data_IF_440276401597
#
_entry.id   IF_440276401597
#
_cell.length_a   1.000
_cell.length_b   1.000
_cell.length_c   1.000
_cell.angle_alpha   90.00
_cell.angle_beta   90.00
_cell.angle_gamma   90.00
#
_symmetry.space_group_name_H-M   'P 1'
#
loop_
_entity.id
_entity.type
_entity.pdbx_description
1 polymer ?
#
# COMPACT_ATOMS: atom_id res chain seq x y z
N UNK A 1 7.79 7.06 13.20
CA UNK A 1 6.54 6.26 12.94
C UNK A 1 5.19 7.02 13.61
N UNK A 2 3.88 6.32 13.32
CA UNK A 2 2.92 6.23 14.81
C UNK A 2 3.43 5.87 15.26
N UNK A 3 2.53 5.64 16.63
CA UNK A 3 2.31 4.36 17.45
C UNK A 3 1.86 3.23 17.10
N UNK A 4 1.81 2.30 17.32
CA UNK A 4 1.02 1.25 17.03
C UNK A 4 -0.47 1.07 17.63
N UNK A 5 -1.73 0.69 16.64
CA UNK A 5 -3.02 0.85 16.90
C UNK A 5 -3.73 0.03 16.46
N UNK A 6 -3.80 -1.18 17.44
CA UNK A 6 -5.35 -2.15 16.60
C UNK A 6 -6.20 -2.13 16.02
N UNK A 7 -6.72 -0.33 15.77
CA UNK A 7 -7.98 -0.25 14.72
C UNK A 7 -7.55 -0.11 13.80
N UNK A 8 -5.98 -0.54 13.36
CA UNK A 8 -5.45 -0.48 12.10
C UNK A 8 -5.36 -2.01 12.05
N UNK A 9 -5.27 -3.25 12.34
CA UNK A 9 -4.97 -4.33 12.21
C UNK A 9 -6.11 -4.81 11.71
N UNK A 10 -7.21 -5.01 10.25
CA UNK A 10 -7.90 -5.46 9.84
C UNK A 10 -8.22 -6.78 8.94
N UNK A 11 -8.98 -7.15 9.17
CA UNK A 11 -9.95 -8.54 8.44
C UNK A 11 -10.03 -8.35 7.41
N UNK A 12 -9.66 -9.01 6.11
CA UNK A 12 -9.62 -8.73 4.61
C UNK A 12 -10.12 -9.74 4.08
N UNK A 13 -10.36 -9.77 2.72
CA UNK A 13 -10.33 -11.28 2.30
C UNK A 13 -9.62 -10.52 0.54
N UNK A 14 -9.24 -11.79 0.35
CA UNK A 14 -8.72 -11.86 -1.05
C UNK A 14 -9.65 -11.94 -2.08
N UNK A 15 -9.82 -11.37 -2.88
CA UNK A 15 -10.49 -11.55 -4.19
C UNK A 15 -9.62 -11.91 -5.36
N UNK A 16 -9.46 -13.11 -5.87
CA UNK A 16 -8.41 -13.28 -7.03
C UNK A 16 -9.56 -12.80 -8.49
N UNK A 17 -8.37 -12.67 -9.18
CA UNK A 17 -8.89 -12.25 -10.40
C UNK A 17 -8.94 -13.75 -11.26
N UNK A 18 -10.03 -13.66 -12.13
CA UNK A 18 -10.32 -15.41 -13.42
C UNK A 18 -8.57 -15.51 -13.24
N UNK A 19 -8.29 -14.55 -14.17
CA UNK A 19 -6.71 -14.39 -14.72
C UNK A 19 -6.03 -12.94 -14.16
N UNK A 20 -4.50 -13.36 -13.75
CA UNK A 20 -3.77 -11.75 -13.25
C UNK A 20 -3.97 -10.94 -14.41
N UNK A 21 -3.93 -9.49 -13.96
CA UNK A 21 -4.26 -8.14 -14.83
C UNK A 21 -2.88 -7.28 -14.80
N UNK A 22 -2.55 -6.95 -16.12
CA UNK A 22 -1.42 -6.28 -16.00
C UNK A 22 -2.24 -5.19 -15.33
N UNK A 23 -1.35 -4.17 -14.64
CA UNK A 23 -1.58 -2.93 -13.57
C UNK A 23 -0.69 -2.24 -13.92
N UNK A 24 -0.66 -0.68 -14.46
CA UNK A 24 -0.17 -0.10 -14.76
C UNK A 24 0.36 1.05 -13.49
N UNK A 25 1.69 0.76 -13.12
CA UNK A 25 2.01 1.59 -11.61
C UNK A 25 3.13 2.42 -12.19
N UNK A 26 2.40 4.06 -12.20
CA UNK A 26 3.28 5.05 -12.70
C UNK A 26 4.90 5.33 -11.84
N UNK A 27 5.94 5.26 -12.46
CA UNK A 27 6.92 6.00 -11.93
C UNK A 27 6.61 7.71 -10.83
N UNK A 28 7.72 7.70 -10.39
CA UNK A 28 7.54 9.33 -9.78
C UNK A 28 8.49 10.17 -11.22
N UNK A 29 8.91 9.79 -12.23
CA UNK A 29 9.95 10.09 -13.54
C UNK A 29 8.80 9.50 -14.80
N UNK A 30 8.72 10.95 -15.36
CA UNK A 30 7.53 11.47 -16.17
C UNK A 30 8.25 10.37 -17.33
N UNK A 31 7.65 9.49 -17.97
CA UNK A 31 8.07 8.85 -19.30
C UNK A 31 8.38 6.86 -18.82
N UNK A 32 8.51 6.76 -17.55
CA UNK A 32 8.55 5.38 -17.36
C UNK A 32 7.35 4.66 -17.45
N UNK A 33 6.81 3.43 -17.34
CA UNK A 33 5.78 2.57 -16.83
C UNK A 33 6.33 1.63 -16.03
N UNK A 34 5.63 0.91 -14.62
CA UNK A 34 5.74 -0.33 -14.69
C UNK A 34 4.75 -1.09 -14.82
N UNK A 35 4.74 -2.17 -15.23
CA UNK A 35 3.27 -3.05 -15.35
C UNK A 35 3.34 -4.04 -14.59
N UNK A 36 2.60 -4.25 -13.53
CA UNK A 36 2.73 -5.38 -12.75
C UNK A 36 1.51 -6.15 -13.00
N UNK A 37 1.69 -7.90 -12.60
CA UNK A 37 0.51 -8.72 -12.87
C UNK A 37 0.03 -8.58 -11.53
N UNK A 38 -1.16 -7.71 -11.60
CA UNK A 38 -1.98 -8.45 -10.09
C UNK A 38 -2.80 -9.24 -10.05
N UNK A 39 -2.86 -10.00 -8.88
CA UNK A 39 -3.30 -11.47 -8.93
C UNK A 39 -4.95 -11.16 -8.49
N UNK A 40 -5.05 -10.23 -7.99
CA UNK A 40 -6.08 -10.03 -7.15
C UNK A 40 -6.78 -8.69 -6.64
N UNK A 41 -7.73 -8.06 -5.70
CA UNK A 41 -7.92 -7.07 -5.00
C UNK A 41 -7.64 -7.82 -3.71
N UNK A 42 -7.62 -6.91 -2.49
CA UNK A 42 -8.00 -7.15 -1.16
C UNK A 42 -9.27 -6.18 -0.81
N UNK A 43 -10.35 -6.88 0.05
CA UNK A 43 -11.43 -6.03 0.01
C UNK A 43 -11.36 -6.19 1.85
N UNK A 44 -11.59 -4.67 2.22
CA UNK A 44 -11.65 -4.70 4.27
C UNK A 44 -12.72 -3.58 3.94
N UNK A 45 -12.96 -3.57 5.32
CA UNK A 45 -14.31 -2.69 6.32
C UNK A 45 -14.08 -2.05 7.30
N UNK A 46 -12.86 -0.87 7.35
CA UNK A 46 -12.61 0.09 8.46
C UNK A 46 -13.87 0.64 8.81
N UNK A 47 -14.39 1.11 9.98
CA UNK A 47 -15.41 1.79 10.38
C UNK A 47 -16.56 0.96 9.86
N UNK A 48 -16.85 0.35 9.44
CA UNK A 48 -18.37 -0.39 8.94
C UNK A 48 -18.28 -0.03 6.56
N UNK A 49 -17.37 0.79 6.48
CA UNK A 49 -17.17 1.10 5.22
C UNK A 49 -16.40 -0.05 4.64
N UNK A 50 -16.74 0.01 3.45
CA UNK A 50 -16.24 -1.07 2.26
C UNK A 50 -14.93 -0.36 1.94
N UNK A 51 -13.69 -1.16 1.29
CA UNK A 51 -12.54 -0.85 0.64
C UNK A 51 -11.68 -1.65 -0.11
N UNK A 52 -11.38 -1.12 -1.16
CA UNK A 52 -10.28 -2.12 -2.09
C UNK A 52 -9.05 -1.53 -2.32
N UNK A 53 -8.41 -2.77 -2.19
CA UNK A 53 -6.82 -2.19 -2.58
C UNK A 53 -6.78 -3.37 -3.83
N UNK A 54 -6.03 -3.09 -4.93
CA UNK A 54 -5.31 -3.45 -5.70
C UNK A 54 -4.02 -4.51 -5.43
N UNK A 55 -3.94 -5.34 -5.06
CA UNK A 55 -2.80 -6.47 -4.67
C UNK A 55 -1.85 -6.72 -5.89
N UNK A 56 -0.41 -6.82 -5.22
CA UNK A 56 0.88 -7.36 -6.55
C UNK A 56 1.50 -8.41 -5.30
N UNK A 57 2.11 -9.46 -6.31
CA UNK A 57 2.42 -10.66 -5.68
C UNK A 57 3.89 -10.28 -5.08
N UNK A 58 3.78 -10.25 -3.41
CA UNK A 58 4.61 -10.15 -2.45
C UNK A 58 5.97 -11.20 -3.04
N UNK A 59 7.09 -10.93 -1.58
CA UNK A 59 8.40 -11.32 -1.89
C UNK A 59 8.65 -12.94 -1.38
N UNK A 60 7.30 -13.24 -0.87
CA UNK A 60 7.36 -14.73 -0.66
C UNK A 60 5.91 -15.34 -1.21
N UNK A 61 6.51 -16.86 -1.51
CA UNK A 61 5.10 -17.67 -2.37
C UNK A 61 3.79 -16.99 -1.83
N UNK A 62 2.90 -16.62 -2.56
CA UNK A 62 1.33 -16.47 -2.04
C UNK A 62 1.41 -15.32 -1.33
N UNK A 63 2.38 -14.76 -0.63
CA UNK A 63 1.86 -13.24 -0.15
C UNK A 63 1.61 -12.19 -0.72
N UNK A 64 1.37 -11.23 -0.40
CA UNK A 64 0.94 -10.23 -1.72
C UNK A 64 1.51 -8.76 -0.69
N UNK A 65 1.68 -8.06 -1.91
CA UNK A 65 2.18 -6.69 -1.66
C UNK A 65 0.95 -5.54 -2.27
N UNK A 66 0.49 -4.41 -1.04
CA UNK A 66 -0.27 -3.29 -1.97
C UNK A 66 0.59 -1.87 -1.79
N UNK A 67 0.38 -1.29 -2.79
CA UNK A 67 1.03 0.23 -2.50
C UNK A 67 -0.52 1.26 -2.45
N UNK A 68 0.21 2.07 -1.56
CA UNK A 68 -1.30 2.75 -1.64
C UNK A 68 -1.12 4.21 -1.12
N UNK A 69 -2.01 4.98 -1.40
CA UNK A 69 -1.97 6.58 -0.75
C UNK A 69 -3.29 6.71 -0.03
N UNK A 70 -3.64 7.24 0.58
CA UNK A 70 -4.79 8.03 1.64
C UNK A 70 -4.83 9.48 1.87
N UNK A 71 -5.51 9.72 2.86
CA UNK A 71 -5.62 11.01 3.56
C UNK A 71 -4.66 11.96 4.02
N UNK A 72 -3.71 11.01 5.04
CA UNK A 72 -2.26 10.91 5.37
C UNK A 72 -1.02 11.85 4.71
N UNK A 73 -0.91 10.89 3.10
CA UNK A 73 -0.35 11.36 1.98
C UNK A 73 0.03 12.87 1.41
N UNK A 74 1.80 13.35 2.16
CA UNK A 74 1.96 14.49 2.13
C UNK A 74 1.03 15.44 3.12
N UNK A 75 0.48 15.01 4.52
CA UNK A 75 0.68 15.49 5.56
C UNK A 75 1.07 15.33 6.43
N UNK A 76 1.34 13.66 6.62
CA UNK A 76 2.39 13.07 7.73
C UNK A 76 2.24 12.01 7.42
N UNK A 77 2.37 11.35 5.90
CA UNK A 77 2.99 9.93 5.80
C UNK A 77 3.52 10.72 4.33
N UNK A 78 4.46 10.25 3.49
CA UNK A 78 4.81 10.01 2.61
C UNK A 78 4.10 10.46 1.27
N UNK A 79 4.21 11.50 0.23
CA UNK A 79 2.76 12.20 -0.44
C UNK A 79 2.51 10.59 -1.07
N UNK A 80 3.85 10.27 -2.10
CA UNK A 80 3.97 9.13 -3.34
C UNK A 80 3.40 7.92 -3.35
N UNK A 81 3.76 7.63 -1.75
CA UNK A 81 3.50 6.20 -1.58
C UNK A 81 3.51 5.89 -0.11
N UNK A 82 2.78 4.56 -0.04
CA UNK A 82 3.71 3.67 1.22
C UNK A 82 3.08 2.07 0.47
N UNK A 83 4.12 0.98 0.89
CA UNK A 83 4.19 -0.64 0.77
C UNK A 83 3.36 -0.73 2.26
N UNK A 84 2.63 -2.10 2.01
CA UNK A 84 2.69 -3.00 3.07
C UNK A 84 2.50 -4.58 2.13
N UNK A 85 3.39 -5.34 3.03
CA UNK A 85 3.30 -6.32 2.68
C UNK A 85 2.04 -7.51 3.65
N UNK A 86 2.02 -8.25 2.76
CA UNK A 86 0.51 -9.31 3.20
C UNK A 86 0.73 -10.88 3.23
N UNK A 87 0.82 -11.48 4.36
CA UNK A 87 1.00 -12.93 3.98
C UNK A 87 -0.42 -13.10 2.79
N UNK A 88 0.20 -14.64 3.01
CA UNK A 88 -0.33 -15.90 2.03
C UNK A 88 -2.12 -15.60 2.28
N UNK A 89 -3.46 -15.28 1.59
CA UNK A 89 -4.52 -15.76 1.81
C UNK A 89 -4.41 -17.47 2.57
N UNK A 90 -5.55 -17.16 3.35
CA UNK A 90 -5.99 -18.41 3.92
C UNK A 90 -6.61 -19.51 3.11
N UNK A 91 -6.84 -20.83 3.30
CA UNK A 91 -7.77 -21.52 2.64
C UNK A 91 -9.17 -21.11 1.82
N UNK A 92 -9.45 -20.33 2.69
CA UNK A 92 -10.95 -19.49 2.75
C UNK A 92 -10.75 -17.57 1.93
N UNK A 93 -9.14 -17.80 1.87
CA UNK A 93 -9.02 -16.33 0.74
C UNK A 93 -9.12 -14.76 2.41
N UNK A 94 -9.26 -15.32 3.75
CA UNK A 94 -9.13 -14.57 4.77
C UNK A 94 -7.67 -13.96 4.76
N UNK A 95 -7.17 -12.52 4.71
CA UNK A 95 -5.59 -11.85 4.98
C UNK A 95 -6.08 -11.04 6.52
N UNK A 96 -5.13 -11.07 7.07
CA UNK A 96 -5.02 -10.08 7.89
C UNK A 96 -4.07 -8.20 7.32
N UNK A 97 -4.46 -7.55 7.56
CA UNK A 97 -3.91 -5.93 6.91
C UNK A 97 -3.47 -5.31 8.09
N UNK A 98 -2.23 -5.25 8.86
CA UNK A 98 -1.77 -4.65 9.62
C UNK A 98 -0.96 -3.14 9.20
N UNK A 99 -1.79 -2.33 9.06
CA UNK A 99 -0.94 -1.28 8.36
C UNK A 99 -0.70 -0.41 9.53
N UNK A 100 -0.14 -0.59 10.10
CA UNK A 100 1.05 -0.37 11.42
C UNK A 100 2.28 -0.55 10.67
N UNK A 101 2.21 -1.36 9.83
CA UNK A 101 3.37 -2.15 9.14
C UNK A 101 4.07 -1.54 7.72
N UNK A 102 2.84 -0.42 7.16
CA UNK A 102 2.87 0.47 6.10
C UNK A 102 3.90 1.33 6.41
N UNK A 103 4.94 0.84 5.18
CA UNK A 103 6.34 1.34 5.44
C UNK A 103 6.66 2.21 4.07
N UNK A 104 7.65 3.17 4.19
CA UNK A 104 7.94 4.21 2.81
C UNK A 104 8.71 3.12 2.35
N UNK A 105 9.09 3.83 0.34
CA UNK A 105 9.80 3.18 0.10
C UNK A 105 11.46 3.95 -0.10
N UNK A 106 12.45 3.78 -0.75
CA UNK A 106 13.50 4.08 -0.82
C UNK A 106 13.49 5.62 -1.50
N UNK A 107 12.94 6.16 -2.44
CA UNK A 107 12.09 7.11 -3.13
C UNK A 107 11.51 8.20 -1.79
N UNK A 108 11.41 7.84 -0.44
CA UNK A 108 10.97 8.40 0.55
C UNK A 108 12.15 9.03 1.28
N UNK A 109 13.49 8.81 0.68
CA UNK A 109 14.54 9.31 1.65
C UNK A 109 15.50 9.96 0.63
N UNK A 110 15.33 9.22 -0.68
CA UNK A 110 16.81 10.05 -1.81
C UNK A 110 15.77 10.51 -2.66
N UNK A 111 15.97 11.39 -3.76
CA UNK A 111 15.56 11.95 -4.67
C UNK A 111 16.23 10.90 -6.35
N UNK A 112 17.58 10.18 -5.77
CA UNK A 112 17.91 9.73 -7.05
C UNK A 112 17.00 8.29 -6.74
N UNK A 113 15.82 7.76 -6.20
CA UNK A 113 15.65 6.36 -6.62
C UNK A 113 14.20 6.62 -6.83
N UNK A 114 13.53 5.84 -8.15
CA UNK A 114 12.74 5.69 -8.62
C UNK A 114 11.47 4.65 -8.38
N UNK A 115 10.56 5.24 -7.44
CA UNK A 115 9.75 4.16 -6.99
C UNK A 115 7.94 3.81 -8.05
N UNK A 116 7.71 2.81 -7.82
CA UNK A 116 6.23 2.27 -8.22
C UNK A 116 5.35 3.38 -7.73
N UNK A 117 4.17 4.42 -7.69
CA UNK A 117 3.07 5.16 -7.62
C UNK A 117 2.41 3.89 -7.93
N UNK A 118 1.27 3.72 -6.42
CA UNK A 118 0.02 3.15 -6.47
C UNK A 118 -0.79 3.58 -7.68
N UNK A 119 -1.47 2.00 -8.08
CA UNK A 119 -3.07 2.52 -9.11
C UNK A 119 -3.58 3.61 -8.48
N UNK A 120 -4.51 4.30 -9.39
CA UNK A 120 -5.34 5.61 -9.05
C UNK A 120 -6.42 4.74 -8.02
N UNK A 121 -6.70 3.48 -8.19
CA UNK A 121 -8.19 2.77 -7.14
C UNK A 121 -7.00 2.75 -5.60
N UNK A 122 -6.09 2.38 -6.25
CA UNK A 122 -5.11 1.93 -4.34
C UNK A 122 -5.40 3.59 -3.36
N UNK A 123 -6.12 4.34 -3.51
CA UNK A 123 -6.09 5.62 -2.91
C UNK A 123 -7.09 5.98 -1.96
N UNK A 124 -7.18 5.77 -0.91
CA UNK A 124 -8.13 5.21 0.03
C UNK A 124 -8.25 6.92 0.79
N UNK A 125 -9.88 6.79 0.74
CA UNK A 125 -10.36 8.27 1.30
C UNK A 125 -10.80 8.37 2.67
N UNK A 126 -10.15 7.38 3.68
CA UNK A 126 -9.62 7.91 4.90
C UNK A 126 -8.38 8.13 4.97
N UNK A 127 -7.96 8.70 6.62
CA UNK A 127 -6.90 9.15 7.27
C UNK A 127 -6.24 7.87 7.89
N UNK A 128 -5.44 7.04 6.79
CA UNK A 128 -4.28 6.14 7.67
C UNK A 128 -3.27 6.33 8.56
N UNK A 129 -3.82 7.02 10.18
CA UNK A 129 -2.82 6.85 11.02
C UNK A 129 -2.06 5.76 11.24
N UNK A 130 -1.54 5.24 10.44
CA UNK A 130 -0.40 4.48 11.27
C UNK A 130 0.55 3.89 10.43
N UNK A 131 2.11 3.42 10.93
CA UNK A 131 2.83 2.34 9.49
C UNK A 131 4.02 4.26 9.88
N UNK A 132 4.71 3.93 8.55
CA UNK A 132 5.81 4.85 8.84
C UNK A 132 4.99 6.38 8.38
N UNK A 133 5.49 7.62 9.03
CA UNK A 133 5.97 8.48 8.61
C UNK A 133 6.33 9.32 7.87
N UNK A 134 6.73 10.57 6.98
CA UNK A 134 7.23 11.21 6.44
C UNK A 134 8.70 11.13 6.82
N UNK A 135 9.80 10.77 6.23
CA UNK A 135 11.22 10.91 7.30
C UNK A 135 11.93 12.23 7.35
N UNK A 136 12.65 12.68 8.60
CA UNK A 136 13.13 13.52 8.71
C UNK A 136 14.04 14.53 7.94
N UNK A 137 14.36 13.69 7.03
CA UNK A 137 15.00 14.47 6.15
C UNK A 137 14.44 15.56 5.06
N UNK A 138 13.18 14.69 4.87
CA UNK A 138 12.26 15.47 3.57
C UNK A 138 11.41 15.82 4.96
N UNK A 139 10.88 16.43 6.20
CA UNK A 139 10.19 16.58 6.79
C UNK A 139 10.56 18.60 6.78
N UNK A 140 11.46 18.88 6.31
CA UNK A 140 12.43 20.19 6.18
C UNK A 140 12.27 20.86 8.00
N UNK A 141 12.93 19.89 8.78
CA UNK A 141 13.04 19.96 9.87
C UNK A 141 15.15 19.51 9.86
N UNK A 142 15.60 20.76 10.99
CA UNK A 142 17.09 20.71 10.90
C UNK A 142 17.38 19.79 11.93
#
# INVERSE_FOLDING_TARGET
>A
MYEPDPRWVREGRFLPFDTPRPVTVGPAVEGLEHVYDSPGQIEFEPAGTRHRLTAFNGSAPGSLMVLFTDRTSGVTTYAANRSLQIAAPDAEGRVTIDFNRAGNLPCAYTDLATCPLPPAENRLPIAVEAGEKIPLERAGRP
#
